data_IF_877918891475
#
_entry.id   IF_877918891475
#
_cell.length_a   1.000
_cell.length_b   1.000
_cell.length_c   1.000
_cell.angle_alpha   90.00
_cell.angle_beta   90.00
_cell.angle_gamma   90.00
#
_symmetry.space_group_name_H-M   'P 1'
#
loop_
_entity.id
_entity.type
_entity.pdbx_description
1 polymer ?
#
# COMPACT_ATOMS: atom_id res chain seq x y z
N UNK A 1 3.67 -10.65 -1.17
CA UNK A 1 5.05 -10.94 -0.75
C UNK A 1 6.06 -9.68 -1.07
N UNK A 2 6.63 -9.92 -0.48
CA UNK A 2 7.69 -8.41 -0.32
C UNK A 2 8.52 -9.01 -1.75
N UNK A 3 8.86 -7.70 -2.95
CA UNK A 3 9.28 -7.34 -3.54
C UNK A 3 10.69 -6.27 -3.14
N UNK A 4 11.85 -6.69 -3.57
CA UNK A 4 13.06 -5.97 -2.98
C UNK A 4 14.15 -5.46 -4.03
N UNK A 5 14.54 -4.17 -4.48
CA UNK A 5 15.83 -3.68 -4.92
C UNK A 5 16.15 -2.90 -4.37
N UNK A 6 17.36 -2.63 -5.14
CA UNK A 6 18.66 -2.21 -4.45
C UNK A 6 18.68 -0.26 -5.40
N UNK A 7 18.44 0.80 -4.47
CA UNK A 7 18.84 1.82 -5.08
C UNK A 7 20.29 2.57 -4.75
N UNK A 8 20.92 2.95 -5.49
CA UNK A 8 22.53 3.88 -5.26
C UNK A 8 22.13 5.37 -5.18
N UNK A 9 22.41 5.83 -3.48
CA UNK A 9 22.44 7.72 -3.81
C UNK A 9 23.82 8.16 -3.46
N UNK A 10 24.61 8.38 -4.27
CA UNK A 10 25.68 8.97 -4.10
C UNK A 10 26.61 7.14 -3.71
N UNK A 11 27.08 7.40 -2.38
CA UNK A 11 27.89 6.35 -2.18
C UNK A 11 26.83 5.46 -1.00
N UNK A 12 25.59 5.55 -1.20
CA UNK A 12 24.74 4.97 0.14
C UNK A 12 24.01 4.00 -0.94
N UNK A 13 23.74 2.66 -0.66
CA UNK A 13 22.59 1.53 -0.81
C UNK A 13 21.89 1.56 -0.29
N UNK A 14 20.52 1.84 -0.59
CA UNK A 14 19.06 1.20 -0.37
C UNK A 14 18.68 0.39 -0.28
N UNK A 15 18.19 0.02 0.44
CA UNK A 15 17.35 -1.47 0.35
C UNK A 15 16.23 -0.77 0.39
N UNK A 16 14.78 -1.01 -1.17
CA UNK A 16 13.73 -0.74 -1.08
C UNK A 16 12.86 -1.98 -0.85
N UNK A 17 11.66 -1.89 -0.46
CA UNK A 17 10.75 -2.87 -0.18
C UNK A 17 9.54 -2.64 -0.76
N UNK A 18 8.82 -3.43 -1.90
CA UNK A 18 7.58 -3.40 -2.55
C UNK A 18 6.72 -3.80 -1.68
N UNK A 19 6.06 -3.38 -0.04
CA UNK A 19 4.98 -4.34 0.38
C UNK A 19 3.21 -3.40 -0.04
N UNK A 20 2.56 -4.23 0.66
CA UNK A 20 0.99 -3.76 0.93
C UNK A 20 1.09 -3.23 1.81
N UNK A 21 0.49 -1.70 2.18
CA UNK A 21 0.19 -0.56 3.02
C UNK A 21 -0.69 -0.91 3.53
N UNK A 22 -2.01 -1.41 2.49
CA UNK A 22 -3.60 -0.89 2.90
C UNK A 22 -4.62 -2.18 2.14
N UNK A 23 -5.46 -2.53 2.82
CA UNK A 23 -6.09 -3.44 2.04
C UNK A 23 -7.61 -2.90 2.60
N UNK A 24 -8.85 -3.15 1.53
CA UNK A 24 -10.24 -3.51 1.89
C UNK A 24 -11.20 -3.97 1.19
N UNK A 25 -12.48 -4.37 1.79
CA UNK A 25 -12.81 -5.41 0.58
C UNK A 25 -14.34 -4.81 0.33
N UNK A 26 -14.51 -4.85 -1.07
CA UNK A 26 -15.72 -4.12 -1.33
C UNK A 26 -17.14 -5.50 -1.54
N UNK A 27 -18.00 -5.37 -1.80
CA UNK A 27 -19.13 -6.09 -1.88
C UNK A 27 -19.39 -6.04 -3.55
N UNK A 28 -20.11 -7.38 -3.70
CA UNK A 28 -20.40 -7.36 -5.25
C UNK A 28 -21.18 -6.16 -5.69
N UNK A 29 -20.46 -5.25 -6.32
CA UNK A 29 -21.35 -3.98 -7.17
C UNK A 29 -20.91 -3.88 -8.51
N UNK A 30 -21.85 -3.10 -9.18
CA UNK A 30 -21.47 -2.55 -10.52
C UNK A 30 -20.86 -1.75 -10.08
N UNK A 31 -19.58 -1.17 -11.16
CA UNK A 31 -18.68 0.09 -10.56
C UNK A 31 -17.67 -0.04 -9.46
N UNK A 32 -17.31 -1.08 -9.17
CA UNK A 32 -16.67 -0.81 -7.72
C UNK A 32 -15.97 -0.05 -7.55
N UNK A 33 -14.72 0.65 -8.37
CA UNK A 33 -14.08 1.61 -8.27
C UNK A 33 -14.33 2.89 -8.38
N UNK A 34 -15.86 3.18 -8.28
CA UNK A 34 -16.44 3.85 -7.64
C UNK A 34 -16.57 3.89 -6.27
N UNK A 35 -17.32 2.92 -5.64
CA UNK A 35 -17.03 2.60 -4.48
C UNK A 35 -15.71 2.59 -3.51
N UNK A 36 -15.11 2.23 -4.16
CA UNK A 36 -13.78 2.35 -3.75
C UNK A 36 -12.93 3.71 -3.53
N UNK A 37 -13.13 4.43 -4.50
CA UNK A 37 -12.93 6.04 -4.18
C UNK A 37 -12.74 6.75 -2.66
N UNK A 38 -14.15 5.95 -2.05
CA UNK A 38 -14.35 6.93 -0.23
C UNK A 38 -12.98 5.93 0.59
N UNK A 39 -13.18 4.87 0.46
CA UNK A 39 -11.89 4.03 1.31
C UNK A 39 -10.58 4.01 0.87
N UNK A 40 -10.36 4.68 -0.56
CA UNK A 40 -8.41 4.82 -0.51
C UNK A 40 -8.64 6.75 -0.38
N UNK A 41 -9.99 7.17 -0.59
CA UNK A 41 -9.92 8.96 0.13
C UNK A 41 -9.43 9.21 1.64
N UNK A 42 -10.20 8.40 2.19
CA UNK A 42 -9.65 8.03 3.62
C UNK A 42 -8.59 7.77 4.36
N UNK A 43 -7.95 6.58 3.67
CA UNK A 43 -6.86 6.49 3.80
C UNK A 43 -6.35 7.17 3.40
N UNK A 44 -6.07 7.83 2.39
CA UNK A 44 -4.74 8.64 2.12
C UNK A 44 -4.70 9.85 2.88
N UNK A 45 -5.55 10.44 3.33
CA UNK A 45 -6.21 11.31 4.86
C UNK A 45 -5.23 11.32 5.75
N UNK A 46 -5.70 9.56 6.27
CA UNK A 46 -5.30 9.08 7.56
C UNK A 46 -3.30 9.02 7.78
N UNK A 47 -3.25 9.37 8.97
CA UNK A 47 -1.51 9.28 9.31
C UNK A 47 -0.67 8.24 8.20
N UNK A 48 -1.21 6.82 8.75
CA UNK A 48 -0.48 5.90 7.50
C UNK A 48 -0.51 6.26 6.01
N UNK A 49 -1.55 6.76 5.91
CA UNK A 49 -1.54 6.69 4.18
C UNK A 49 -0.64 8.14 4.34
N UNK A 50 -0.64 9.45 4.81
CA UNK A 50 0.61 10.58 4.97
C UNK A 50 1.85 10.40 4.84
N UNK A 51 2.03 9.33 5.49
CA UNK A 51 3.39 8.87 5.68
C UNK A 51 3.78 7.86 4.63
N UNK A 52 3.17 7.33 4.49
CA UNK A 52 3.27 6.52 2.76
C UNK A 52 3.66 7.57 2.04
N UNK A 53 2.57 8.00 1.37
CA UNK A 53 2.73 9.01 0.33
C UNK A 53 4.27 10.35 0.35
N UNK A 54 4.48 10.19 1.65
CA UNK A 54 5.62 11.10 2.42
C UNK A 54 7.08 10.54 1.92
N UNK A 55 6.79 9.26 1.98
CA UNK A 55 7.98 8.52 2.02
C UNK A 55 8.18 7.66 0.85
N UNK A 56 7.33 7.11 0.47
CA UNK A 56 7.46 6.45 -0.70
C UNK A 56 8.29 6.52 -1.90
N UNK A 57 9.21 5.99 -2.21
CA UNK A 57 10.35 6.09 -3.37
C UNK A 57 9.25 6.53 -4.73
N UNK A 58 8.37 5.89 -4.92
CA UNK A 58 7.62 6.37 -6.18
C UNK A 58 6.10 6.31 -5.70
N UNK A 59 4.84 6.63 -6.59
CA UNK A 59 3.94 7.03 -6.10
C UNK A 59 3.39 5.57 -6.09
N UNK A 60 2.33 5.45 -4.53
CA UNK A 60 1.73 3.98 -4.61
C UNK A 60 1.06 3.69 -5.46
N UNK A 61 0.36 2.50 -5.59
CA UNK A 61 -0.10 1.97 -6.63
C UNK A 61 -1.50 1.37 -5.74
N UNK A 62 -2.59 0.87 -6.52
CA UNK A 62 -3.60 0.25 -6.09
C UNK A 62 -3.77 -1.06 -7.26
N UNK A 63 -4.32 -2.34 -6.69
CA UNK A 63 -4.94 -3.46 -7.63
C UNK A 63 -5.72 -3.63 -6.91
N UNK A 64 -6.94 -4.09 -7.67
CA UNK A 64 -8.26 -4.65 -7.88
C UNK A 64 -8.16 -6.29 -7.90
N UNK A 65 -8.94 -6.77 -7.17
CA UNK A 65 -9.23 -8.28 -7.20
C UNK A 65 -10.18 -8.87 -7.15
N UNK A 66 -10.93 -10.05 -7.86
CA UNK A 66 -12.26 -10.10 -7.51
C UNK A 66 -11.47 -11.55 -5.88
N UNK A 67 -12.46 -11.64 -5.37
CA UNK A 67 -12.34 -12.57 -4.28
C UNK A 67 -13.55 -13.50 -4.63
N UNK A 68 -13.27 -14.77 -4.91
CA UNK A 68 -14.30 -15.69 -5.24
C UNK A 68 -14.91 -16.33 -3.93
N UNK A 69 -13.86 -16.28 -3.02
CA UNK A 69 -14.25 -17.01 -1.50
C UNK A 69 -15.25 -15.64 -0.74
N UNK A 70 -15.26 -14.60 -1.12
CA UNK A 70 -15.68 -13.28 -0.74
C UNK A 70 -16.73 -12.81 -1.41
N UNK A 71 -17.38 -13.31 -2.74
CA UNK A 71 -18.00 -12.87 -3.62
C UNK A 71 -18.15 -11.08 -3.60
N UNK A 72 -16.84 -10.65 -3.49
CA UNK A 72 -16.77 -9.29 -3.64
C UNK A 72 -15.32 -9.16 -4.50
N UNK A 73 -14.98 -7.86 -4.08
CA UNK A 73 -13.31 -7.25 -4.69
C UNK A 73 -12.91 -6.95 -3.33
N UNK A 74 -11.28 -7.00 -3.70
CA UNK A 74 -10.27 -7.00 -2.26
C UNK A 74 -9.88 -5.81 -3.50
N UNK A 75 -9.27 -4.68 -2.72
CA UNK A 75 -8.68 -3.53 -3.03
C UNK A 75 -7.58 -3.76 -1.89
N UNK A 76 -5.76 -3.36 -2.65
CA UNK A 76 -4.59 -3.26 -1.99
C UNK A 76 -3.80 -2.43 -2.79
N UNK A 77 -3.20 -1.83 -1.77
CA UNK A 77 -2.14 -0.39 -2.16
C UNK A 77 -1.00 -0.75 -1.61
N UNK A 78 -0.08 -0.65 -2.63
CA UNK A 78 1.16 -1.36 -2.44
C UNK A 78 2.09 -0.12 -2.36
N UNK A 79 3.25 -0.01 -1.68
CA UNK A 79 4.05 1.11 -1.86
C UNK A 79 5.63 0.85 -1.42
N UNK A 80 6.52 1.67 -2.51
CA UNK A 80 8.43 0.81 -2.09
C UNK A 80 8.36 2.19 -1.20
N UNK A 81 9.06 1.27 0.07
CA UNK A 81 9.33 2.07 1.07
C UNK A 81 10.97 1.66 1.58
N UNK A 82 12.03 2.49 1.49
CA UNK A 82 12.97 1.56 1.97
C UNK A 82 13.05 1.04 3.33
N UNK A 83 14.42 0.19 3.70
CA UNK A 83 14.39 -0.17 5.17
C UNK A 83 13.76 -0.22 6.52
N UNK A 84 14.49 1.35 6.60
CA UNK A 84 14.35 2.25 7.58
C UNK A 84 12.70 2.58 7.41
N UNK A 85 12.29 3.02 6.46
CA UNK A 85 10.91 3.59 6.84
C UNK A 85 10.08 2.52 7.05
N UNK A 86 10.21 0.71 6.16
CA UNK A 86 8.97 0.25 6.29
C UNK A 86 9.27 -0.22 7.72
N UNK A 87 10.48 -0.25 8.35
CA UNK A 87 10.25 -0.50 10.27
C UNK A 87 9.99 0.30 11.17
N UNK A 88 9.83 1.85 10.36
CA UNK A 88 9.19 2.80 10.91
C UNK A 88 7.62 2.74 10.95
N UNK A 89 6.93 2.41 9.59
CA UNK A 89 5.49 1.84 9.80
C UNK A 89 5.02 0.53 9.76
N UNK A 90 5.77 -0.43 10.42
CA UNK A 90 5.35 -1.56 11.21
C UNK A 90 4.96 -1.22 12.37
N UNK A 91 6.38 -0.37 13.01
CA UNK A 91 6.74 0.08 14.65
C UNK A 91 4.91 0.89 14.81
N UNK A 92 5.03 1.60 13.96
CA UNK A 92 3.22 2.46 13.91
C UNK A 92 2.06 2.12 13.37
N UNK A 93 1.77 1.35 12.74
CA UNK A 93 0.53 0.64 12.08
C UNK A 93 0.59 -1.13 11.79
N UNK A 94 1.99 -1.50 12.20
CA UNK A 94 1.76 -2.94 12.30
C UNK A 94 1.58 -3.42 10.93
N UNK A 95 1.76 -4.87 10.43
CA UNK A 95 1.85 -5.56 9.34
C UNK A 95 0.70 -5.78 8.57
N UNK A 96 0.08 -5.34 7.22
CA UNK A 96 -0.91 -5.96 7.06
C UNK A 96 -0.89 -7.13 6.42
N UNK A 97 -1.37 -8.09 6.81
CA UNK A 97 -2.31 -9.18 6.95
C UNK A 97 -3.49 -9.18 5.63
#
# INVERSE_FOLDING_TARGET
MDKVRYTVEGDVVKKIHKVVVHKFNLSDVEDPDIYAAGPMFDWERSEAGQFVFKHAVDRPEWHRYMDPMFMGYRYIIMAELDAKKLSEFYLRWGQVK
#
